data_IF_656278146792
#
_entry.id   IF_656278146792
#
_cell.length_a   1.000
_cell.length_b   1.000
_cell.length_c   1.000
_cell.angle_alpha   90.00
_cell.angle_beta   90.00
_cell.angle_gamma   90.00
#
_symmetry.space_group_name_H-M   'P 1'
#
loop_
_entity.id
_entity.type
_entity.pdbx_description
1 polymer ?
#
# COMPACT_ATOMS: atom_id res chain seq x y z
N UNK A 1 -14.66 -20.27 -4.33
CA UNK A 1 -15.86 -21.64 -3.64
C UNK A 1 -16.28 -22.69 -4.70
N UNK A 2 -15.87 -23.47 -5.18
CA UNK A 2 -15.81 -24.42 -5.79
C UNK A 2 -17.24 -25.35 -5.65
N UNK A 3 -18.45 -25.00 -5.99
CA UNK A 3 -19.85 -25.40 -5.91
C UNK A 3 -19.50 -26.94 -6.94
N UNK A 4 -19.56 -27.77 -6.02
CA UNK A 4 -19.72 -29.43 -6.85
C UNK A 4 -20.69 -29.55 -7.66
N UNK A 5 -22.11 -29.24 -6.97
CA UNK A 5 -23.38 -29.13 -7.20
C UNK A 5 -23.98 -28.50 -8.28
N UNK A 6 -23.18 -27.02 -8.86
CA UNK A 6 -23.14 -26.40 -9.92
C UNK A 6 -24.14 -26.57 -10.86
N UNK A 7 -25.16 -26.51 -11.70
CA UNK A 7 -25.57 -26.58 -13.21
C UNK A 7 -24.27 -25.75 -14.03
N UNK A 8 -23.89 -24.87 -14.02
CA UNK A 8 -22.70 -24.92 -14.75
C UNK A 8 -21.81 -26.29 -14.94
N UNK A 9 -20.94 -27.23 -14.14
CA UNK A 9 -20.79 -28.15 -13.99
C UNK A 9 -22.00 -29.29 -15.09
N UNK A 10 -22.88 -29.41 -15.09
CA UNK A 10 -23.96 -30.30 -15.75
C UNK A 10 -25.33 -30.21 -15.01
N UNK A 11 -26.23 -30.68 -15.98
CA UNK A 11 -27.42 -30.57 -15.28
C UNK A 11 -27.94 -31.96 -14.64
N UNK A 12 -27.03 -33.15 -14.35
CA UNK A 12 -27.01 -34.02 -14.08
C UNK A 12 -25.83 -34.25 -13.04
N UNK A 13 -26.19 -35.44 -12.19
CA UNK A 13 -25.03 -35.69 -11.30
C UNK A 13 -23.80 -36.46 -12.15
N UNK A 14 -24.38 -37.49 -12.94
CA UNK A 14 -23.36 -37.84 -13.46
C UNK A 14 -22.36 -37.26 -14.79
N UNK A 15 -23.13 -36.22 -15.36
CA UNK A 15 -21.72 -35.43 -16.37
C UNK A 15 -21.57 -34.50 -15.47
N UNK A 16 -21.73 -33.61 -13.94
CA UNK A 16 -20.97 -33.18 -12.98
C UNK A 16 -19.36 -34.21 -12.80
N UNK A 17 -20.04 -35.21 -12.13
CA UNK A 17 -18.87 -35.86 -11.92
C UNK A 17 -18.33 -36.43 -12.91
N UNK A 18 -18.82 -36.90 -13.92
CA UNK A 18 -17.48 -36.78 -15.32
C UNK A 18 -16.33 -35.32 -15.69
N UNK A 19 -17.37 -34.38 -15.23
CA UNK A 19 -16.67 -33.15 -15.58
C UNK A 19 -15.72 -33.05 -14.38
N UNK A 20 -15.91 -33.17 -13.11
CA UNK A 20 -15.22 -32.94 -11.85
C UNK A 20 -13.36 -34.10 -12.03
N UNK A 21 -14.16 -35.25 -12.60
CA UNK A 21 -13.26 -36.39 -12.82
C UNK A 21 -11.97 -35.79 -13.65
N UNK A 22 -12.40 -35.23 -15.34
CA UNK A 22 -11.83 -34.76 -15.90
C UNK A 22 -10.36 -33.68 -15.26
N UNK A 23 -11.67 -33.28 -14.41
CA UNK A 23 -10.85 -32.12 -13.82
C UNK A 23 -9.34 -32.58 -12.94
N UNK A 24 -9.70 -33.46 -12.08
CA UNK A 24 -9.34 -33.83 -11.30
C UNK A 24 -7.86 -34.87 -11.40
N UNK A 25 -8.02 -35.41 -12.54
CA UNK A 25 -7.46 -36.45 -13.57
C UNK A 25 -6.11 -35.49 -14.57
N UNK A 26 -6.63 -34.44 -15.13
CA UNK A 26 -5.51 -33.29 -15.65
C UNK A 26 -5.11 -32.98 -14.58
N UNK A 27 -5.24 -31.94 -13.62
CA UNK A 27 -4.55 -31.74 -12.46
C UNK A 27 -3.58 -32.71 -11.99
N UNK A 28 -3.99 -33.58 -11.84
CA UNK A 28 -3.18 -35.12 -11.18
C UNK A 28 -1.90 -35.35 -12.52
N UNK A 29 -2.05 -35.26 -13.40
CA UNK A 29 -1.50 -35.44 -14.42
C UNK A 29 -0.36 -34.77 -14.75
N UNK A 30 -0.30 -32.92 -14.02
CA UNK A 30 0.16 -32.26 -14.10
C UNK A 30 1.55 -32.50 -13.36
N UNK A 31 2.60 -32.51 -14.20
CA UNK A 31 4.47 -32.47 -13.35
C UNK A 31 4.66 -31.33 -12.84
N UNK A 32 4.29 -31.19 -11.91
CA UNK A 32 4.55 -29.66 -10.97
C UNK A 32 6.14 -29.90 -11.04
N UNK A 33 7.03 -30.96 -10.40
CA UNK A 33 8.35 -31.10 -10.18
C UNK A 33 8.08 -31.09 -8.63
N UNK A 34 8.99 -31.39 -7.88
CA UNK A 34 9.42 -31.61 -6.67
C UNK A 34 9.49 -30.33 -6.37
N UNK A 35 8.65 -29.84 -5.10
CA UNK A 35 8.93 -28.80 -3.96
C UNK A 35 10.27 -28.57 -3.58
N UNK A 36 11.36 -29.82 -3.19
CA UNK A 36 12.37 -30.06 -2.95
C UNK A 36 13.95 -29.57 -3.97
N UNK A 37 13.41 -29.57 -5.03
CA UNK A 37 14.34 -29.24 -6.23
C UNK A 37 14.32 -28.08 -6.44
N UNK A 38 13.33 -26.80 -5.73
CA UNK A 38 13.25 -25.35 -6.53
C UNK A 38 13.64 -24.79 -5.37
N UNK A 39 14.40 -24.33 -5.26
CA UNK A 39 15.09 -22.90 -4.26
C UNK A 39 14.24 -21.84 -4.61
N UNK A 40 13.39 -21.87 -5.58
CA UNK A 40 12.49 -20.82 -5.85
C UNK A 40 11.18 -21.06 -5.64
N UNK A 41 9.88 -20.12 -5.23
CA UNK A 41 9.15 -20.61 -4.73
C UNK A 41 8.05 -20.43 -6.47
N UNK A 42 8.66 -21.46 -7.40
CA UNK A 42 7.83 -20.79 -8.61
C UNK A 42 6.19 -21.22 -8.79
N UNK A 43 5.48 -22.06 -7.93
CA UNK A 43 4.05 -21.49 -7.80
C UNK A 43 3.24 -19.82 -6.95
N UNK A 44 4.05 -19.91 -6.51
CA UNK A 44 3.80 -18.04 -5.83
C UNK A 44 4.62 -17.10 -6.88
N UNK A 45 5.16 -17.40 -7.56
CA UNK A 45 5.90 -16.25 -8.22
C UNK A 45 4.81 -16.56 -9.47
N UNK A 46 4.56 -17.97 -9.96
CA UNK A 46 2.91 -17.90 -11.12
C UNK A 46 2.45 -17.49 -11.05
N UNK A 47 1.44 -17.46 -9.85
CA UNK A 47 0.44 -16.85 -9.32
C UNK A 47 0.61 -15.71 -9.36
N UNK A 48 1.21 -14.96 -9.01
CA UNK A 48 1.97 -13.63 -8.89
C UNK A 48 1.41 -12.39 -10.23
N UNK A 49 2.26 -13.94 -10.67
CA UNK A 49 2.52 -13.13 -12.71
C UNK A 49 0.86 -13.50 -13.08
N UNK A 50 0.45 -14.49 -13.00
CA UNK A 50 -1.18 -14.33 -13.06
C UNK A 50 -1.95 -13.53 -12.86
N UNK A 51 -2.01 -12.94 -11.28
CA UNK A 51 -2.63 -11.77 -10.49
C UNK A 51 -2.26 -10.90 -11.48
N UNK A 52 -0.64 -10.18 -11.82
CA UNK A 52 -0.28 -9.31 -12.75
C UNK A 52 -0.78 -8.78 -14.04
N UNK A 53 -1.51 -10.22 -14.72
CA UNK A 53 -1.69 -10.06 -15.88
C UNK A 53 -3.18 -10.17 -15.82
N UNK A 54 -3.76 -10.49 -14.68
CA UNK A 54 -5.76 -10.11 -14.67
C UNK A 54 -5.68 -8.56 -14.12
N UNK A 55 -4.80 -7.67 -13.33
CA UNK A 55 -4.83 -6.80 -12.93
C UNK A 55 -4.76 -5.64 -14.12
N UNK A 56 -3.61 -6.21 -14.69
CA UNK A 56 -3.08 -5.33 -16.16
C UNK A 56 -4.16 -5.43 -17.29
N UNK A 57 -5.36 -6.57 -17.29
CA UNK A 57 -5.83 -6.55 -18.61
C UNK A 57 -7.47 -6.27 -17.88
N UNK A 58 -7.73 -6.18 -16.68
CA UNK A 58 -8.80 -5.85 -16.20
C UNK A 58 -9.38 -4.41 -15.82
N UNK A 59 -8.85 -3.46 -16.53
CA UNK A 59 -8.69 -2.15 -16.15
C UNK A 59 -9.25 -1.30 -15.15
N UNK A 60 -9.70 -0.57 -14.93
CA UNK A 60 -10.06 -0.17 -13.57
C UNK A 60 -10.24 -0.84 -12.15
N UNK A 61 -11.21 -1.95 -12.37
CA UNK A 61 -11.79 -2.63 -11.83
C UNK A 61 -10.26 -3.74 -11.08
N UNK A 62 -9.23 -3.88 -11.88
CA UNK A 62 -8.50 -4.99 -11.87
C UNK A 62 -6.99 -4.13 -11.07
N UNK A 63 -7.12 -2.78 -11.18
CA UNK A 63 -5.93 -2.29 -10.25
C UNK A 63 -6.34 -1.72 -9.02
N UNK A 64 -7.57 -1.77 -8.94
CA UNK A 64 -8.35 -1.54 -7.06
C UNK A 64 -7.78 -2.64 -6.31
N UNK A 65 -7.23 -4.06 -6.96
CA UNK A 65 -7.08 -4.87 -5.87
C UNK A 65 -5.93 -5.46 -5.85
N UNK A 66 -4.94 -4.93 -6.63
CA UNK A 66 -3.18 -5.25 -6.66
C UNK A 66 -2.15 -4.06 -6.55
N UNK A 67 -1.44 -4.08 -5.66
CA UNK A 67 -0.54 -3.17 -5.66
C UNK A 67 0.96 -3.71 -6.56
N UNK A 68 1.36 -2.87 -7.13
CA UNK A 68 2.42 -2.69 -8.03
C UNK A 68 3.68 -3.89 -7.25
N UNK A 69 4.17 -4.85 -7.63
CA UNK A 69 5.40 -5.52 -6.20
C UNK A 69 6.82 -4.35 -5.95
N UNK A 70 7.05 -3.36 -7.22
CA UNK A 70 7.89 -2.64 -6.73
C UNK A 70 7.54 -1.29 -5.87
N UNK A 71 6.28 -1.34 -5.09
CA UNK A 71 5.79 -0.66 -4.59
C UNK A 71 5.59 -1.44 -3.25
N UNK A 72 5.45 -2.74 -3.41
CA UNK A 72 5.10 -3.35 -2.48
C UNK A 72 6.67 -3.27 -1.62
N UNK A 73 7.68 -4.03 -2.59
CA UNK A 73 9.04 -3.83 -1.95
C UNK A 73 9.48 -2.16 -1.19
N UNK A 74 9.10 -1.64 -1.59
CA UNK A 74 9.21 -0.28 -0.98
C UNK A 74 8.84 0.29 0.38
N UNK A 75 7.33 -0.04 0.28
CA UNK A 75 6.29 -0.13 1.62
C UNK A 75 7.16 -0.81 3.03
N UNK A 76 7.59 -1.99 2.04
CA UNK A 76 7.88 -3.15 3.39
C UNK A 76 9.41 -2.80 3.74
N UNK A 77 10.29 -2.02 2.72
CA UNK A 77 11.49 -1.71 3.83
C UNK A 77 11.66 -0.41 4.43
N UNK A 78 10.48 0.30 4.09
CA UNK A 78 10.37 1.43 4.44
C UNK A 78 10.08 1.30 5.90
N UNK A 79 9.04 -0.16 5.76
CA UNK A 79 8.19 -0.37 7.41
C UNK A 79 9.36 -1.14 8.49
N UNK A 80 10.17 -1.95 7.21
CA UNK A 80 10.97 -2.90 8.57
C UNK A 80 12.61 -2.35 8.57
N UNK A 81 13.01 -0.87 7.97
CA UNK A 81 14.27 -0.27 8.59
C UNK A 81 14.66 -0.39 9.52
N UNK A 82 15.99 -0.97 9.87
CA UNK A 82 16.17 -1.23 11.19
C UNK A 82 15.99 -2.78 11.97
N UNK A 83 14.99 -3.52 11.34
CA UNK A 83 14.81 -4.38 11.62
C UNK A 83 14.56 -5.93 11.08
N UNK A 84 14.91 -6.87 12.40
CA UNK A 84 15.78 -7.94 11.20
C UNK A 84 14.67 -9.14 11.56
N UNK A 85 13.68 -9.09 12.50
CA UNK A 85 12.32 -9.98 12.90
C UNK A 85 10.99 -8.66 13.10
N UNK A 86 10.31 -9.68 12.84
CA UNK A 86 8.82 -8.56 13.18
C UNK A 86 7.69 -9.78 13.83
N UNK A 87 7.18 -9.17 14.78
CA UNK A 87 6.22 -9.67 15.59
C UNK A 87 4.88 -10.33 14.89
N UNK A 88 4.20 -8.96 14.43
CA UNK A 88 2.94 -9.21 13.63
C UNK A 88 3.04 -8.05 12.39
N UNK A 89 2.59 -8.60 11.83
CA UNK A 89 1.94 -8.06 10.37
C UNK A 89 0.65 -7.76 9.73
N UNK A 90 0.45 -6.53 9.64
CA UNK A 90 -1.25 -6.55 9.19
C UNK A 90 -1.20 -5.39 8.17
N UNK A 91 -2.44 -5.67 7.43
CA UNK A 91 -2.86 -4.85 5.86
C UNK A 91 -4.37 -4.65 6.22
N UNK A 92 -5.01 -3.63 6.91
CA UNK A 92 -6.10 -3.33 6.77
C UNK A 92 -7.27 -3.49 5.81
N UNK A 93 -6.57 -3.64 4.45
CA UNK A 93 -7.26 -3.62 2.76
C UNK A 93 -6.19 -4.68 2.11
N UNK A 94 -6.37 -6.11 2.58
CA UNK A 94 -5.18 -6.76 2.03
C UNK A 94 -4.84 -7.23 0.71
N UNK A 95 -6.52 -7.35 0.05
CA UNK A 95 -6.64 -7.58 -1.41
C UNK A 95 -5.88 -8.85 -1.70
N UNK A 96 -5.11 -9.00 -2.59
CA UNK A 96 -4.50 -10.46 -2.82
C UNK A 96 -3.54 -11.14 -1.76
N UNK A 97 -3.25 -10.44 -1.07
CA UNK A 97 -2.23 -10.38 0.46
C UNK A 97 -0.73 -9.74 -0.43
N UNK A 98 -0.34 -9.89 -1.09
CA UNK A 98 0.93 -9.45 -1.95
C UNK A 98 1.76 -8.76 -1.00
N UNK A 99 1.03 -7.37 -0.51
CA UNK A 99 1.97 -6.94 0.51
C UNK A 99 2.05 -7.65 1.95
N UNK A 100 1.54 -8.39 2.10
CA UNK A 100 1.80 -9.08 3.82
C UNK A 100 3.05 -10.48 3.10
N UNK A 101 2.81 -11.00 1.98
CA UNK A 101 3.76 -11.99 1.24
C UNK A 101 5.01 -11.15 0.75
N UNK A 102 5.14 -9.96 0.77
CA UNK A 102 6.49 -9.23 0.30
C UNK A 102 7.33 -9.14 1.81
N UNK A 103 6.83 -8.93 2.75
CA UNK A 103 7.26 -8.81 3.82
C UNK A 103 8.31 -10.13 4.52
N UNK A 104 7.63 -11.13 4.03
CA UNK A 104 8.46 -12.48 4.18
C UNK A 104 10.03 -12.78 3.26
N UNK A 105 9.12 -11.97 1.67
CA UNK A 105 10.14 -12.46 0.82
C UNK A 105 10.95 -11.51 0.88
N UNK A 106 11.39 -10.45 1.87
CA UNK A 106 11.97 -9.41 2.16
C UNK A 106 13.14 -9.46 3.30
N UNK A 107 12.23 -9.79 4.50
CA UNK A 107 13.19 -9.65 5.85
C UNK A 107 13.28 -11.59 6.18
N UNK A 108 13.12 -12.74 5.32
CA UNK A 108 13.27 -13.95 5.06
C UNK A 108 12.33 -15.04 5.86
N UNK A 109 12.45 -16.20 6.04
CA UNK A 109 11.63 -17.36 6.45
C UNK A 109 11.81 -17.33 7.62
N UNK A 110 10.66 -17.23 8.26
CA UNK A 110 10.41 -17.31 10.03
C UNK A 110 11.02 -15.75 10.49
N UNK A 111 11.00 -14.51 9.69
CA UNK A 111 11.34 -13.35 10.14
C UNK A 111 10.09 -12.36 11.05
N UNK A 112 9.15 -13.05 10.38
CA UNK A 112 7.76 -12.87 11.16
C UNK A 112 7.06 -13.75 12.00
N UNK A 113 7.45 -13.55 13.18
CA UNK A 113 7.23 -14.29 14.11
C UNK A 113 5.62 -15.47 14.36
N UNK A 114 4.98 -14.42 14.64
CA UNK A 114 3.59 -14.06 15.34
C UNK A 114 2.60 -14.15 14.30
N UNK A 115 2.78 -14.15 12.81
CA UNK A 115 2.24 -14.17 12.20
C UNK A 115 1.63 -13.08 10.98
N UNK A 116 0.42 -12.90 10.27
CA UNK A 116 0.57 -12.40 8.95
C UNK A 116 -1.45 -12.51 9.34
N UNK A 117 -1.64 -11.05 9.38
CA UNK A 117 -2.94 -10.54 9.52
C UNK A 117 -3.65 -9.52 8.04
N UNK A 118 -4.80 -9.93 8.30
CA UNK A 118 -5.20 -9.11 7.19
C UNK A 118 -6.96 -9.13 7.10
N UNK A 119 -7.48 -7.80 6.34
CA UNK A 119 -9.23 -7.66 6.08
C UNK A 119 -8.96 -7.55 5.19
N UNK A 120 -10.19 -8.32 4.05
CA UNK A 120 -10.46 -7.88 3.12
C UNK A 120 -12.34 -8.00 2.79
N UNK A 121 -12.91 -6.97 2.21
CA UNK A 121 -14.13 -7.21 2.00
C UNK A 121 -15.02 -7.58 1.37
N UNK A 122 -13.99 -7.77 -0.09
CA UNK A 122 -14.47 -8.77 -1.09
C UNK A 122 -14.05 -10.39 -0.74
N UNK A 123 -15.20 -10.72 -0.96
CA UNK A 123 -14.99 -12.57 -1.14
C UNK A 123 -14.05 -13.45 -1.79
N UNK A 124 -14.06 -12.74 -2.75
CA UNK A 124 -13.46 -13.48 -4.09
C UNK A 124 -12.19 -13.25 -3.65
N UNK A 125 -11.63 -11.72 -3.79
CA UNK A 125 -10.08 -11.18 -3.01
C UNK A 125 -9.88 -11.46 -1.82
N UNK A 126 -10.56 -11.79 -1.13
CA UNK A 126 -10.19 -12.84 0.32
C UNK A 126 -9.79 -14.09 0.23
N UNK A 127 -10.51 -15.08 -0.96
CA UNK A 127 -10.30 -16.44 -1.54
C UNK A 127 -8.79 -16.72 -1.94
N UNK A 128 -8.58 -15.25 -2.84
CA UNK A 128 -7.35 -15.45 -3.77
C UNK A 128 -6.72 -15.20 -2.51
N UNK A 129 -6.58 -14.15 -1.44
CA UNK A 129 -5.14 -14.14 -0.54
C UNK A 129 -5.25 -15.50 0.16
N UNK A 130 -5.99 -15.92 0.67
CA UNK A 130 -5.97 -17.40 1.17
C UNK A 130 -5.01 -18.60 0.39
N UNK A 131 -5.30 -18.55 -0.71
CA UNK A 131 -4.83 -19.35 -1.53
C UNK A 131 -2.84 -18.62 -2.05
N UNK A 132 -2.98 -17.19 -1.53
CA UNK A 132 -1.80 -16.97 -2.33
C UNK A 132 -0.94 -17.39 -1.07
N UNK A 133 -1.45 -17.16 0.20
CA UNK A 133 -0.12 -17.45 1.41
C UNK A 133 -0.15 -19.05 1.16
N UNK A 134 -0.83 -19.87 1.03
CA UNK A 134 -0.72 -21.60 1.22
C UNK A 134 0.21 -21.70 -0.25
N UNK A 135 0.16 -21.39 -1.34
CA UNK A 135 1.24 -21.09 -2.37
C UNK A 135 2.60 -20.95 -2.02
N UNK A 136 2.58 -19.97 -1.20
CA UNK A 136 3.76 -19.01 -0.46
C UNK A 136 4.26 -20.03 0.76
N UNK A 137 4.32 -21.35 0.67
CA UNK A 137 4.23 -22.07 1.67
C UNK A 137 3.84 -21.35 3.06
N UNK A 138 2.99 -20.75 3.57
CA UNK A 138 2.47 -20.03 4.48
C UNK A 138 1.43 -20.85 4.90
N UNK A 139 1.62 -22.05 6.36
CA UNK A 139 0.75 -22.38 6.64
C UNK A 139 -0.59 -21.65 7.35
N UNK A 140 -2.00 -21.97 7.69
CA UNK A 140 -3.29 -21.96 8.31
C UNK A 140 -2.66 -21.44 9.48
N UNK A 141 -1.81 -22.06 10.63
CA UNK A 141 -1.21 -21.41 11.94
C UNK A 141 -0.83 -20.11 11.71
N UNK A 142 0.07 -19.68 10.60
CA UNK A 142 0.79 -18.19 10.36
C UNK A 142 -0.17 -17.12 9.87
N UNK A 143 -1.32 -17.15 9.37
CA UNK A 143 -1.95 -16.21 8.93
C UNK A 143 -3.50 -16.04 9.43
N UNK A 144 -3.80 -14.78 9.41
CA UNK A 144 -5.54 -14.63 10.15
C UNK A 144 -6.02 -13.68 8.97
N UNK A 145 -6.38 -13.86 7.99
CA UNK A 145 -7.23 -13.36 6.84
C UNK A 145 -8.38 -13.70 7.04
N UNK A 146 -9.29 -12.47 7.57
CA UNK A 146 -11.04 -12.29 7.76
C UNK A 146 -11.43 -11.18 6.45
N UNK A 147 -13.14 -11.15 6.23
CA UNK A 147 -13.40 -11.03 4.78
C UNK A 147 -14.60 -10.27 5.59
N UNK A 148 -14.42 -9.22 6.12
CA UNK A 148 -15.21 -7.99 6.72
C UNK A 148 -14.83 -6.69 6.21
N UNK A 149 -16.08 -5.53 6.57
CA UNK A 149 -15.30 -4.55 6.14
C UNK A 149 -14.65 -3.94 7.75
N UNK A 150 -12.94 -3.52 7.42
CA UNK A 150 -12.76 -3.22 8.50
C UNK A 150 -13.08 -1.84 8.96
N UNK A 151 -13.27 -1.03 8.61
CA UNK A 151 -14.06 0.62 9.08
C UNK A 151 -15.35 0.16 9.69
N UNK A 152 -16.05 -0.80 9.83
CA UNK A 152 -17.29 -1.22 10.31
C UNK A 152 -17.27 -2.03 11.52
N UNK A 153 -16.66 -2.96 11.23
CA UNK A 153 -16.47 -4.61 11.73
C UNK A 153 -15.07 -5.03 12.04
N UNK A 154 -14.21 -4.11 12.15
CA UNK A 154 -12.56 -4.56 12.22
C UNK A 154 -12.80 -6.37 13.16
N UNK A 155 -11.87 -7.51 12.66
CA UNK A 155 -11.88 -8.77 13.48
C UNK A 155 -10.98 -8.87 14.34
N UNK A 156 -9.85 -8.06 13.95
CA UNK A 156 -8.43 -8.48 14.77
C UNK A 156 -8.33 -7.36 16.39
N UNK A 157 -9.06 -7.43 16.49
CA UNK A 157 -9.35 -6.41 18.24
C UNK A 157 -8.26 -7.39 19.14
N UNK A 158 -8.37 -8.43 19.47
CA UNK A 158 -7.73 -9.53 20.13
C UNK A 158 -6.08 -9.39 19.64
N UNK A 159 -5.88 -9.16 18.17
CA UNK A 159 -4.57 -9.60 17.84
C UNK A 159 -3.68 -8.15 18.01
N UNK A 160 -4.07 -6.90 17.76
CA UNK A 160 -3.46 -6.13 18.18
C UNK A 160 -2.84 -6.00 19.71
N UNK A 161 -1.78 -5.10 19.40
CA UNK A 161 -1.04 -4.57 18.29
C UNK A 161 0.06 -5.14 17.36
N UNK A 162 0.24 -4.36 15.76
CA UNK A 162 0.54 -5.16 15.13
C UNK A 162 2.27 -4.10 15.19
N UNK A 163 3.56 -4.85 15.00
CA UNK A 163 4.72 -4.35 14.54
C UNK A 163 4.98 -3.61 13.53
N UNK A 164 4.17 -3.99 12.10
CA UNK A 164 4.22 -3.59 11.00
C UNK A 164 3.04 -3.43 10.38
N UNK A 165 2.86 -2.00 9.78
CA UNK A 165 1.35 -2.04 8.97
C UNK A 165 2.00 -1.92 7.43
N UNK A 166 1.55 -2.94 6.69
CA UNK A 166 1.70 -2.13 4.91
C UNK A 166 0.07 -2.29 4.66
N UNK A 167 -0.24 -0.99 3.81
CA UNK A 167 -1.43 -1.49 2.97
C UNK A 167 -1.01 0.16 1.92
N UNK A 168 -2.19 -0.88 0.74
CA UNK A 168 -2.83 0.19 -0.23
C UNK A 168 -3.80 0.03 -0.07
N UNK A 169 -4.91 0.37 0.87
CA UNK A 169 -5.89 1.21 0.64
C UNK A 169 -6.75 1.66 -0.48
N UNK A 170 -8.42 1.30 -0.74
CA UNK A 170 -9.06 1.88 -1.76
C UNK A 170 -8.89 3.48 -1.67
N UNK A 171 -8.52 4.18 -2.35
CA UNK A 171 -9.08 5.58 -2.57
C UNK A 171 -9.92 6.16 -2.54
N UNK A 172 -10.33 7.01 -2.04
CA UNK A 172 -11.85 8.12 -2.13
C UNK A 172 -13.45 7.44 -2.33
N UNK A 173 -12.95 6.03 -1.55
CA UNK A 173 -14.25 5.42 -1.24
C UNK A 173 -15.44 6.28 -0.30
N UNK A 174 -16.54 5.57 -0.53
CA UNK A 174 -17.48 5.48 0.66
C UNK A 174 -17.64 5.00 1.81
N UNK A 175 -17.93 5.13 3.19
CA UNK A 175 -18.00 4.27 4.12
C UNK A 175 -18.71 5.21 4.92
N UNK A 176 -19.56 4.19 6.11
CA UNK A 176 -20.80 4.68 7.01
C UNK A 176 -20.26 6.21 7.61
N UNK A 177 -19.18 6.38 8.24
CA UNK A 177 -18.72 7.58 8.67
C UNK A 177 -19.68 8.37 9.59
N UNK A 178 -20.79 9.06 9.52
CA UNK A 178 -21.15 10.10 10.27
C UNK A 178 -22.70 9.61 9.93
N UNK A 179 -22.91 8.43 9.07
CA UNK A 179 -24.31 7.74 9.45
C UNK A 179 -24.21 6.85 10.19
N UNK A 180 -22.63 6.25 10.77
CA UNK A 180 -23.13 5.64 11.61
C UNK A 180 -22.74 6.26 13.19
N UNK A 181 -23.66 6.47 14.36
CA UNK A 181 -23.50 7.65 15.44
C UNK A 181 -22.50 6.64 16.43
N UNK A 182 -22.44 4.92 16.25
CA UNK A 182 -21.41 4.72 17.34
C UNK A 182 -20.10 4.91 16.49
N UNK A 183 -19.31 4.98 15.36
CA UNK A 183 -18.18 5.45 15.10
C UNK A 183 -17.38 6.45 15.79
N UNK A 184 -18.14 7.89 16.37
CA UNK A 184 -17.92 8.97 16.56
C UNK A 184 -17.00 8.21 17.66
N UNK A 185 -17.48 7.36 18.35
CA UNK A 185 -16.70 7.18 20.24
C UNK A 185 -15.81 6.13 19.95
N UNK A 186 -15.67 5.30 18.95
CA UNK A 186 -15.00 4.19 18.13
C UNK A 186 -13.54 4.66 18.83
N UNK A 187 -12.65 4.09 19.23
CA UNK A 187 -11.41 4.24 20.26
C UNK A 187 -10.60 4.56 18.41
N UNK A 188 -10.57 4.03 18.02
CA UNK A 188 -10.01 4.17 16.56
C UNK A 188 -9.62 5.50 16.17
N UNK A 189 -11.18 6.11 16.12
CA UNK A 189 -11.56 7.11 15.36
C UNK A 189 -11.68 8.68 16.69
N UNK A 190 -12.66 8.43 17.17
CA UNK A 190 -12.88 9.17 18.60
C UNK A 190 -11.75 10.33 19.06
N UNK A 191 -9.86 9.85 18.55
CA UNK A 191 -9.12 10.66 19.38
C UNK A 191 -9.19 11.72 18.49
N UNK A 192 -9.54 11.67 17.44
CA UNK A 192 -9.39 13.13 16.44
C UNK A 192 -10.57 14.13 16.67
N UNK A 193 -11.21 13.60 17.35
CA UNK A 193 -12.43 14.53 17.52
C UNK A 193 -13.36 14.77 16.58
N UNK A 194 -13.46 13.71 15.07
CA UNK A 194 -13.97 14.12 14.21
C UNK A 194 -13.98 12.52 13.61
N UNK A 195 -14.58 12.18 12.56
CA UNK A 195 -14.47 11.13 11.70
C UNK A 195 -14.16 11.72 10.09
N UNK A 196 -13.74 10.49 9.38
CA UNK A 196 -13.13 11.11 7.77
C UNK A 196 -14.25 11.30 7.48
N UNK A 197 -14.65 12.32 6.31
CA UNK A 197 -15.77 12.51 5.10
C UNK A 197 -16.13 11.33 5.25
N UNK A 198 -17.57 10.82 4.56
CA UNK A 198 -17.93 9.64 4.59
C UNK A 198 -17.92 9.68 2.92
N UNK A 199 -18.08 10.59 2.34
CA UNK A 199 -17.20 10.39 1.09
C UNK A 199 -16.07 9.76 0.38
N UNK A 200 -15.12 9.76 1.46
CA UNK A 200 -13.87 9.56 1.41
C UNK A 200 -13.58 9.17 2.64
N UNK A 201 -12.88 7.36 2.53
CA UNK A 201 -12.41 6.72 3.91
C UNK A 201 -10.97 6.78 4.23
N UNK A 202 -10.35 7.33 3.26
CA UNK A 202 -8.75 7.38 2.71
C UNK A 202 -7.98 7.37 4.35
N UNK A 203 -8.89 8.56 5.17
CA UNK A 203 -7.86 8.99 6.41
C UNK A 203 -8.74 7.84 7.58
N UNK A 204 -9.63 7.40 7.27
CA UNK A 204 -10.23 6.34 8.19
C UNK A 204 -9.36 5.22 8.52
N UNK A 205 -8.57 4.40 7.39
CA UNK A 205 -8.05 3.45 7.34
C UNK A 205 -7.02 3.86 7.88
N UNK A 206 -6.02 5.71 8.31
CA UNK A 206 -4.63 5.87 8.50
C UNK A 206 -5.01 5.60 10.07
N UNK A 207 -6.43 6.23 10.49
CA UNK A 207 -6.95 6.19 11.84
C UNK A 207 -6.81 4.80 12.51
N UNK A 208 -7.13 4.09 11.54
CA UNK A 208 -7.13 2.48 12.08
C UNK A 208 -5.96 2.20 11.79
N UNK A 209 -5.14 2.04 11.32
CA UNK A 209 -3.71 1.54 11.43
C UNK A 209 -3.31 2.06 12.42
N UNK A 210 -2.84 3.42 12.43
CA UNK A 210 -2.49 4.10 13.73
C UNK A 210 -3.08 3.65 14.80
N UNK A 211 -4.34 3.28 15.25
CA UNK A 211 -5.15 2.84 16.50
C UNK A 211 -4.18 1.58 16.72
N UNK A 212 -4.22 0.45 15.90
CA UNK A 212 -4.07 -0.84 16.21
C UNK A 212 -1.89 -0.81 15.94
N UNK A 213 -1.36 0.21 15.41
CA UNK A 213 0.27 0.17 15.47
C UNK A 213 0.57 -0.16 17.20
N UNK A 214 1.72 -1.09 17.23
CA UNK A 214 2.27 -1.08 18.24
C UNK A 214 3.31 0.14 18.80
N UNK A 215 3.41 0.32 20.22
CA UNK A 215 4.46 1.51 20.58
C UNK A 215 5.87 1.51 19.66
N UNK A 216 6.00 0.42 19.02
CA UNK A 216 7.66 0.69 18.46
C UNK A 216 7.82 -0.03 16.80
N UNK A 217 6.03 0.21 16.59
CA UNK A 217 5.64 -0.16 15.19
C UNK A 217 5.94 0.65 14.02
N UNK A 218 6.21 0.74 12.90
CA UNK A 218 5.62 1.46 11.96
C UNK A 218 4.77 1.16 10.72
N UNK A 219 4.04 2.06 10.19
CA UNK A 219 2.98 1.37 9.21
C UNK A 219 3.28 2.62 8.08
N UNK A 220 3.66 2.06 6.67
CA UNK A 220 3.90 2.68 5.71
C UNK A 220 2.69 2.24 4.47
N UNK A 221 1.62 3.63 4.32
CA UNK A 221 0.39 3.39 4.07
C UNK A 221 0.33 4.11 2.49
N UNK A 222 0.11 3.64 1.47
CA UNK A 222 -0.24 4.39 -0.03
C UNK A 222 -1.42 5.15 0.39
N UNK A 223 -1.46 6.47 0.11
CA UNK A 223 -2.13 7.47 0.43
C UNK A 223 -2.71 8.19 -0.87
N UNK A 224 -3.88 8.61 -1.32
CA UNK A 224 -4.51 9.50 -2.42
C UNK A 224 -3.64 10.74 -2.04
N UNK A 225 -3.18 11.78 -3.23
CA UNK A 225 -2.53 12.95 -2.11
C UNK A 225 -3.14 14.09 -1.81
N UNK A 226 -4.62 13.61 -2.11
CA UNK A 226 -5.45 14.98 -1.70
C UNK A 226 -6.06 14.91 -0.34
N UNK A 227 -5.52 13.99 0.57
CA UNK A 227 -5.44 13.97 1.88
C UNK A 227 -4.71 14.44 2.11
N UNK A 228 -3.81 15.33 1.81
CA UNK A 228 -2.32 16.00 2.62
C UNK A 228 -2.78 17.62 2.45
N UNK A 229 -3.69 18.07 1.85
CA UNK A 229 -3.85 19.14 1.43
C UNK A 229 -5.72 19.91 2.25
N UNK A 230 -6.38 18.82 2.02
CA UNK A 230 -7.70 19.35 2.16
C UNK A 230 -8.20 19.84 3.15
N UNK A 231 -8.99 20.68 3.46
CA UNK A 231 -9.73 21.06 4.39
C UNK A 231 -10.46 20.51 5.24
N UNK A 232 -11.42 21.11 6.48
CA UNK A 232 -12.34 20.41 7.23
C UNK A 232 -12.14 19.43 7.83
N UNK A 233 -12.33 18.05 8.15
CA UNK A 233 -12.57 17.03 8.71
C UNK A 233 -11.27 16.16 8.28
N UNK A 234 -10.65 16.49 7.25
CA UNK A 234 -9.22 15.61 6.70
C UNK A 234 -8.27 16.49 7.51
N UNK A 235 -8.44 17.86 7.41
CA UNK A 235 -7.11 18.44 8.21
C UNK A 235 -7.17 18.55 9.72
N UNK A 236 -8.18 18.63 10.15
CA UNK A 236 -8.61 18.56 11.42
C UNK A 236 -7.56 17.32 12.21
N UNK A 237 -7.70 16.18 11.18
CA UNK A 237 -7.35 14.27 11.09
C UNK A 237 -6.34 14.68 11.32
N UNK A 238 -5.34 15.14 9.85
CA UNK A 238 -3.97 15.66 9.92
C UNK A 238 -3.46 16.59 10.94
N UNK A 239 -3.98 17.29 11.79
CA UNK A 239 -3.84 18.41 12.67
C UNK A 239 -3.52 17.03 14.09
N UNK A 240 -4.29 16.07 14.58
CA UNK A 240 -4.21 15.16 15.28
C UNK A 240 -3.46 14.66 15.44
N UNK A 241 -2.77 13.90 13.78
CA UNK A 241 -1.78 12.99 13.72
C UNK A 241 -0.75 13.93 14.17
N UNK A 242 -0.37 15.06 13.57
CA UNK A 242 0.85 15.55 13.50
C UNK A 242 1.19 16.03 15.07
N UNK A 243 0.29 16.97 15.44
CA UNK A 243 0.07 17.41 17.33
C UNK A 243 0.37 16.17 18.11
N UNK A 244 0.09 15.06 17.75
CA UNK A 244 1.03 13.61 18.40
C UNK A 244 1.65 13.22 18.10
N UNK A 245 2.75 14.14 17.23
CA UNK A 245 4.06 13.09 16.73
C UNK A 245 4.18 11.81 15.94
N UNK A 246 2.67 11.55 14.93
CA UNK A 246 2.81 10.13 14.37
C UNK A 246 3.22 10.64 13.19
N UNK A 247 3.25 11.28 12.34
CA UNK A 247 3.40 11.51 11.05
C UNK A 247 5.20 11.56 11.29
N UNK A 248 5.81 10.57 10.44
CA UNK A 248 7.41 10.56 10.53
C UNK A 248 7.69 10.83 8.76
N UNK A 249 7.20 10.51 8.14
CA UNK A 249 7.62 10.62 6.39
C UNK A 249 6.37 10.69 5.33
N UNK A 250 6.60 11.37 4.75
CA UNK A 250 5.64 11.64 3.47
C UNK A 250 6.60 11.56 1.94
N UNK A 251 6.40 10.40 1.35
CA UNK A 251 7.11 10.30 0.25
C UNK A 251 5.64 10.28 -1.46
N UNK A 252 6.10 11.33 -1.94
CA UNK A 252 5.28 11.64 -3.37
C UNK A 252 6.01 10.84 -4.32
N UNK A 253 5.14 9.70 -4.70
CA UNK A 253 5.37 9.07 -5.69
C UNK A 253 5.58 9.41 -7.32
N UNK A 254 6.40 8.17 -8.40
CA UNK A 254 5.82 8.80 -9.25
C UNK A 254 4.67 8.82 -10.17
N UNK A 255 4.16 9.89 -10.96
CA UNK A 255 2.59 9.04 -11.49
C UNK A 255 2.86 7.61 -12.38
N UNK A 256 1.34 7.57 -12.89
CA UNK A 256 1.22 6.42 -13.70
C UNK A 256 2.15 4.79 -12.94
N UNK A 257 2.80 4.64 -11.86
CA UNK A 257 2.25 3.42 -11.25
C UNK A 257 2.03 2.35 -11.10
N UNK A 258 0.17 2.60 -11.00
CA UNK A 258 -0.46 1.76 -10.47
C UNK A 258 -1.39 1.86 -11.49
N UNK A 259 -2.08 0.49 -12.20
CA UNK A 259 -2.81 -0.29 -12.68
C UNK A 259 -4.46 0.76 -12.65
N UNK A 260 -4.40 1.31 -13.88
CA UNK A 260 -5.66 1.52 -13.75
C UNK A 260 -5.83 3.32 -13.90
N UNK A 261 -4.90 4.09 -13.02
CA UNK A 261 -4.81 5.48 -13.12
C UNK A 261 -3.38 5.97 -13.25
N UNK A 262 -3.37 7.57 -13.60
CA UNK A 262 -2.13 8.21 -13.52
C UNK A 262 -2.18 9.04 -12.60
N UNK A 263 -2.34 9.32 -11.80
CA UNK A 263 -2.58 9.63 -10.59
C UNK A 263 -1.29 9.43 -9.75
N UNK A 264 -0.40 10.44 -9.65
CA UNK A 264 0.89 10.60 -8.83
C UNK A 264 0.50 9.99 -7.08
N UNK A 265 0.59 9.06 -6.98
CA UNK A 265 -0.12 8.76 -5.09
C UNK A 265 1.43 9.15 -4.18
N UNK A 266 1.08 9.30 -3.18
CA UNK A 266 2.30 9.26 -2.14
C UNK A 266 1.89 8.09 -0.67
N UNK A 267 3.21 7.64 -0.43
CA UNK A 267 3.37 6.93 1.35
C UNK A 267 3.29 8.19 2.01
N UNK A 268 2.51 7.66 3.29
CA UNK A 268 2.59 8.18 4.64
C UNK A 268 3.21 6.83 5.45
N UNK A 269 4.24 7.61 5.77
CA UNK A 269 5.24 7.06 7.58
C UNK A 269 4.63 7.43 8.58
N UNK A 270 3.77 6.06 9.00
CA UNK A 270 3.89 6.67 10.51
C UNK A 270 4.65 5.70 11.76
N UNK A 271 4.63 6.65 12.69
CA UNK A 271 5.24 5.59 14.35
C UNK A 271 4.86 6.51 15.01
N UNK A 272 4.73 5.62 16.33
CA UNK A 272 4.13 6.15 18.10
C UNK A 272 5.75 6.59 18.45
N UNK A 273 6.71 6.07 18.52
CA UNK A 273 8.25 6.01 19.21
C UNK A 273 8.80 7.22 18.89
N UNK A 274 8.78 8.02 17.78
CA UNK A 274 9.58 9.16 17.55
C UNK A 274 10.05 10.09 18.17
N UNK A 275 11.71 10.09 18.32
CA UNK A 275 12.75 10.72 18.91
C UNK A 275 12.44 12.48 19.08
N UNK A 276 12.09 12.64 17.71
CA UNK A 276 12.10 14.07 17.69
C UNK A 276 10.21 14.40 17.02
N UNK A 277 9.89 15.91 16.55
CA UNK A 277 9.16 16.09 15.82
C UNK A 277 9.39 16.70 14.66
N UNK A 278 9.85 16.26 13.70
CA UNK A 278 10.56 16.84 12.47
C UNK A 278 10.03 15.81 11.35
N UNK A 279 9.41 16.01 10.47
CA UNK A 279 8.55 15.78 9.36
C UNK A 279 9.76 15.11 8.25
N UNK A 280 9.89 14.18 7.68
CA UNK A 280 10.99 14.00 6.14
C UNK A 280 10.12 14.03 4.73
N UNK A 281 10.06 14.72 4.38
CA UNK A 281 9.41 14.83 2.86
C UNK A 281 10.41 14.61 1.75
N UNK A 282 9.87 13.78 1.09
CA UNK A 282 10.77 13.51 -0.31
C UNK A 282 10.06 13.22 -1.29
N UNK A 283 10.02 13.80 -2.13
CA UNK A 283 10.32 14.23 -3.85
C UNK A 283 10.85 12.58 -4.80
N UNK A 284 10.09 11.63 -4.71
CA UNK A 284 10.40 10.84 -5.64
C UNK A 284 10.12 10.58 -6.86
N UNK A 285 8.97 12.02 -7.48
CA UNK A 285 8.36 11.92 -8.18
C UNK A 285 8.91 11.34 -10.09
N UNK A 286 10.87 11.73 -10.14
CA UNK A 286 11.51 11.40 -10.43
C UNK A 286 12.13 9.98 -10.45
N UNK A 287 11.86 9.16 -9.46
CA UNK A 287 12.69 7.91 -9.14
C UNK A 287 11.66 6.60 -10.30
N UNK A 288 12.21 6.56 -11.14
CA UNK A 288 10.94 5.73 -12.08
C UNK A 288 11.75 4.91 -13.50
N UNK A 289 11.64 4.51 -14.10
CA UNK A 289 12.06 4.01 -15.25
C UNK A 289 10.51 4.28 -16.24
N UNK A 290 10.20 4.59 -17.30
CA UNK A 290 9.45 3.94 -18.20
C UNK A 290 9.19 2.90 -18.96
N UNK A 291 8.67 2.08 -18.59
CA UNK A 291 8.18 0.73 -19.03
C UNK A 291 6.98 0.65 -20.15
N UNK A 292 6.51 0.44 -20.75
CA UNK A 292 5.56 1.11 -21.98
C UNK A 292 4.92 2.21 -21.27
N UNK A 293 3.59 1.72 -20.86
CA UNK A 293 2.44 2.27 -20.45
C UNK A 293 3.07 2.70 -18.78
N UNK A 294 3.50 2.40 -18.31
CA UNK A 294 3.41 2.55 -17.08
C UNK A 294 4.90 3.05 -16.53
N UNK A 295 5.23 3.62 -15.55
CA UNK A 295 6.57 3.77 -14.77
C UNK A 295 6.53 2.80 -13.71
N UNK A 296 8.00 2.60 -13.39
CA UNK A 296 8.56 1.63 -12.37
C UNK A 296 9.70 2.02 -12.12
N UNK A 297 9.30 1.79 -10.46
CA UNK A 297 10.53 1.74 -9.98
C UNK A 297 11.99 0.43 -9.60
N UNK A 298 12.82 0.89 -10.17
CA UNK A 298 14.22 -0.08 -10.03
C UNK A 298 14.82 -0.12 -9.02
N UNK A 299 15.37 -1.35 -8.34
CA UNK A 299 15.81 -1.82 -7.50
C UNK A 299 16.92 -0.40 -7.00
N UNK A 300 18.11 0.40 -7.69
CA UNK A 300 18.09 1.51 -7.27
C UNK A 300 17.14 2.65 -7.09
N UNK A 301 15.84 2.45 -7.47
CA UNK A 301 15.44 4.35 -7.11
C UNK A 301 14.70 3.81 -5.93
N UNK A 302 14.30 2.26 -5.59
CA UNK A 302 13.99 2.04 -3.82
C UNK A 302 15.14 2.12 -3.17
N UNK A 303 16.39 1.68 -3.34
CA UNK A 303 17.27 2.00 -2.32
C UNK A 303 17.74 3.27 -2.06
N UNK A 304 17.70 4.28 -3.33
CA UNK A 304 17.41 5.71 -2.87
C UNK A 304 16.85 6.52 -1.77
N UNK A 305 15.23 5.80 -1.95
CA UNK A 305 14.17 6.35 -1.44
C UNK A 305 14.12 5.86 0.17
N UNK A 306 14.64 4.50 0.28
CA UNK A 306 14.80 4.15 1.43
C UNK A 306 16.30 4.37 2.27
N UNK A 307 17.58 4.65 1.41
CA UNK A 307 18.75 5.16 2.11
C UNK A 307 18.71 6.67 2.85
N UNK A 308 17.61 7.61 1.98
CA UNK A 308 17.52 8.97 2.44
C UNK A 308 16.78 8.97 3.46
N UNK A 309 15.12 8.25 3.46
CA UNK A 309 14.30 7.92 4.72
C UNK A 309 15.31 7.78 5.92
N UNK A 310 16.43 6.66 5.39
CA UNK A 310 17.26 6.03 6.96
C UNK A 310 18.21 6.99 7.44
N UNK A 311 18.51 8.30 6.51
CA UNK A 311 19.38 9.30 6.48
C UNK A 311 18.69 10.52 7.53
N UNK A 312 17.71 10.81 6.72
CA UNK A 312 16.61 12.16 6.81
C UNK A 312 17.57 13.47 7.00
N UNK A 313 18.49 13.73 5.80
CA UNK A 313 19.03 14.58 5.64
C UNK A 313 18.44 15.67 4.39
N UNK A 314 18.32 17.04 4.38
CA UNK A 314 18.27 17.86 3.46
C UNK A 314 18.58 17.70 1.92
N UNK A 315 18.18 17.10 1.28
CA UNK A 315 18.94 16.90 -0.72
C UNK A 315 18.23 18.22 -0.85
N UNK A 316 18.95 19.18 -1.97
CA UNK A 316 17.99 19.76 -2.79
C UNK A 316 17.32 19.27 -3.50
N UNK A 317 16.01 19.91 -4.09
CA UNK A 317 15.13 19.04 -4.82
C UNK A 317 14.78 17.56 -4.93
N UNK A 318 15.01 17.09 -3.96
CA UNK A 318 14.87 15.74 -3.38
C UNK A 318 13.72 15.43 -1.41
N UNK A 319 14.66 16.29 -0.77
CA UNK A 319 14.34 15.84 0.57
C UNK A 319 14.27 17.27 1.51
N UNK A 320 13.55 17.26 2.48
CA UNK A 320 13.46 18.05 3.13
C UNK A 320 13.13 17.50 4.37
N UNK A 321 13.64 18.27 5.64
CA UNK A 321 13.33 17.53 7.12
C UNK A 321 12.62 18.59 7.71
N UNK A 322 11.68 19.22 7.35
CA UNK A 322 10.35 19.94 8.49
C UNK A 322 10.29 19.60 9.74
N UNK A 323 10.71 21.20 10.23
CA UNK A 323 10.30 20.90 12.00
C UNK A 323 8.12 21.08 12.37
N UNK A 324 8.17 20.79 12.98
CA UNK A 324 6.63 20.89 13.30
C UNK A 324 5.82 21.82 13.21
N UNK A 325 6.77 23.01 13.46
CA UNK A 325 5.86 24.50 13.81
C UNK A 325 6.11 24.81 12.21
N UNK A 326 7.07 24.89 11.45
CA UNK A 326 6.81 25.18 9.93
C UNK A 326 5.76 24.24 9.04
N UNK A 327 5.11 23.16 9.85
CA UNK A 327 4.02 22.12 9.04
C UNK A 327 2.78 23.24 9.70
N UNK A 328 2.30 23.18 11.33
CA UNK A 328 1.71 24.23 11.45
C UNK A 328 1.67 25.73 10.64
N UNK A 329 3.00 26.38 10.47
CA UNK A 329 2.71 27.89 9.76
C UNK A 329 1.98 27.30 8.14
N UNK A 330 1.99 26.53 7.91
CA UNK A 330 1.72 25.75 6.46
C UNK A 330 0.16 25.37 6.72
N UNK A 331 -0.32 25.64 7.68
CA UNK A 331 -1.70 25.03 8.00
C UNK A 331 -1.76 23.36 7.80
N UNK A 332 -0.91 22.92 8.32
CA UNK A 332 -1.52 21.49 8.58
C UNK A 332 -1.28 20.59 6.88
N UNK A 333 -0.61 21.59 5.82
CA UNK A 333 -0.43 20.99 5.12
C UNK A 333 1.08 20.19 4.28
N UNK A 334 0.74 18.53 3.98
CA UNK A 334 1.54 17.47 4.28
C UNK A 334 1.91 17.60 2.70
N UNK A 335 1.38 18.44 1.62
CA UNK A 335 1.75 17.77 0.21
C UNK A 335 3.58 18.26 -0.06
N UNK A 336 3.77 17.35 -0.54
CA UNK A 336 6.21 17.41 -0.45
C UNK A 336 5.94 18.57 -1.20
N UNK A 337 5.40 18.88 -2.60
CA UNK A 337 5.68 20.43 -3.37
C UNK A 337 5.28 21.49 -2.36
N UNK A 338 4.92 21.58 -1.30
CA UNK A 338 4.98 22.78 -0.27
C UNK A 338 6.72 22.81 0.25
N UNK A 339 7.15 21.72 0.65
CA UNK A 339 8.55 21.73 0.95
C UNK A 339 9.73 21.27 0.68
N UNK A 340 9.73 20.81 -0.65
CA UNK A 340 10.91 20.44 -1.91
C UNK A 340 10.11 20.89 -2.65
N UNK A 341 11.39 21.88 -3.34
CA UNK A 341 10.99 22.62 -4.26
C UNK A 341 11.50 21.76 -5.48
N UNK A 342 10.58 21.45 -6.75
CA UNK A 342 11.18 21.11 -7.86
C UNK A 342 12.45 21.76 -8.46
N UNK A 343 13.20 20.89 -9.02
CA UNK A 343 13.99 21.32 -10.35
C UNK A 343 13.40 22.10 -11.34
N UNK A 344 13.93 23.20 -11.41
CA UNK A 344 13.32 24.21 -12.66
C UNK A 344 14.49 23.48 -14.00
N UNK A 345 13.90 22.12 -14.64
CA UNK A 345 14.20 22.31 -15.47
C UNK A 345 13.87 22.53 -17.37
N UNK A 346 13.25 23.53 -16.67
CA UNK A 346 12.94 24.34 -17.99
C UNK A 346 14.06 25.30 -18.90
N UNK A 347 14.16 25.09 -19.96
CA UNK A 347 15.35 26.12 -20.69
C UNK A 347 15.00 27.49 -20.48
N UNK A 348 16.58 28.19 -20.13
CA UNK A 348 16.07 29.13 -19.92
C UNK A 348 16.53 29.82 -21.57
N UNK A 349 14.87 29.96 -21.98
CA UNK A 349 15.55 30.93 -23.59
C UNK A 349 16.06 32.38 -23.18
N UNK A 350 17.04 32.22 -24.04
CA UNK A 350 17.64 33.82 -23.79
C UNK A 350 16.73 34.60 -25.22
N UNK A 351 15.79 35.13 -24.78
CA UNK A 351 15.30 36.23 -24.88
C UNK A 351 16.13 36.70 -26.18
N UNK A 352 17.56 37.57 -26.11
CA UNK A 352 18.15 38.29 -26.68
C UNK A 352 18.51 37.62 -27.83
N UNK A 353 19.45 35.98 -27.60
CA UNK A 353 19.86 35.05 -28.69
C UNK A 353 18.25 34.89 -29.65
N UNK A 354 17.20 34.42 -28.97
CA UNK A 354 16.22 34.20 -29.96
C UNK A 354 15.64 34.99 -30.88
N UNK A 355 15.59 36.70 -30.49
CA UNK A 355 15.49 37.28 -31.14
C UNK A 355 16.21 37.55 -32.21
N UNK A 356 17.50 37.47 -31.81
CA UNK A 356 18.37 37.61 -33.34
C UNK A 356 18.22 36.86 -34.25
N UNK A 357 18.13 35.40 -33.91
CA UNK A 357 17.40 34.10 -34.43
C UNK A 357 16.48 34.30 -35.76
N UNK A 358 15.54 35.08 -34.89
CA UNK A 358 14.22 35.57 -35.92
C UNK A 358 14.23 36.54 -36.90
N UNK A 359 15.30 37.28 -35.98
CA UNK A 359 15.67 38.49 -37.17
C UNK A 359 16.71 38.35 -38.36
N UNK A 360 17.06 37.31 -38.07
CA UNK A 360 17.70 36.61 -39.36
C UNK A 360 17.09 35.41 -40.29
N UNK A 361 16.00 35.23 -39.55
CA UNK A 361 15.01 34.15 -40.73
C UNK A 361 13.86 35.01 -41.15
N UNK A 362 13.61 36.40 -40.95
CA UNK A 362 13.07 37.19 -41.70
C UNK A 362 12.95 38.43 -42.50
#
# INVERSE_FOLDING_TARGET
DFDVNSNKLGSTVNKRNERLTKLLNGVAAMNLGSVKDHEIDAFGDAYEYLMTMYASNAGKSGGEFFTPADVSVLLTRLGTVGKKKINKVYDPACGSGSLLLKVEKILGKDAVQNGFFGQEINITTYNLCRINMFLHDIGFDKFDIECEDTLINPQHWDDEPFELIVSNPPYSIKWAGDENPLLINDPRFSPAGVLAPKSKADLAFIMHSLSWLAPNGTAAIVCFPGIMYRGGAEQKIRKYLLDNNFVDCIIQLPSNLFFGTSIATCIMVLKKNKIDNKILFVDATNECIKVTNNNKLTPENIDHIVDVFTKREDIEHFTHLSSYEKVVENDYNLSVSTYVEAEDTREKIDIVKLNAEIKEIV
#
